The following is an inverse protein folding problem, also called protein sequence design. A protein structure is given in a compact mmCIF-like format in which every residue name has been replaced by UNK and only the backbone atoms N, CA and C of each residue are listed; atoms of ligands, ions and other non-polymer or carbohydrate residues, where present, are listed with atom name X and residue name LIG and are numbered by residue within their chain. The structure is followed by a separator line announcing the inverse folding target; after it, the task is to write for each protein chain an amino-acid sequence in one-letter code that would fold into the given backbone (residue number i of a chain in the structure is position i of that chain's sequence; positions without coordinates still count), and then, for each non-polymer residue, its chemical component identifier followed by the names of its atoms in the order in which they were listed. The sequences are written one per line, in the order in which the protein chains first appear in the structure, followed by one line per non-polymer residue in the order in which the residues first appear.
data_IF_014060796783
#
_entry.id   IF_014060796783
#
_cell.length_a   1.000
_cell.length_b   1.000
_cell.length_c   1.000
_cell.angle_alpha   90.00
_cell.angle_beta   90.00
_cell.angle_gamma   90.00
#
_symmetry.space_group_name_H-M   'P 1'
#
loop_
_entity.id
_entity.type
_entity.pdbx_description
1 polymer ?
#
# COMPACT_ATOMS: atom_id res chain seq x y z
N UNK A 1 -6.16 48.30 34.53
CA UNK A 1 -5.27 48.19 33.05
C UNK A 1 -4.38 47.53 33.08
N UNK A 2 -3.82 46.65 34.38
CA UNK A 2 -2.64 45.92 33.63
C UNK A 2 -3.10 44.57 33.80
N UNK A 3 -4.39 44.20 34.40
CA UNK A 3 -4.70 42.68 34.36
C UNK A 3 -5.29 42.28 32.92
N UNK A 4 -6.17 43.28 32.03
CA UNK A 4 -6.21 42.93 30.66
C UNK A 4 -5.16 41.98 29.56
N UNK A 5 -3.73 42.84 29.96
CA UNK A 5 -2.53 42.53 29.30
C UNK A 5 -2.43 40.96 29.42
N UNK A 6 -2.21 40.67 30.79
CA UNK A 6 -1.93 39.18 31.06
C UNK A 6 -3.21 38.10 30.64
N UNK A 7 -3.92 38.50 30.85
CA UNK A 7 -5.31 37.29 29.86
C UNK A 7 -4.75 37.39 28.47
N UNK A 8 -4.47 38.31 27.49
CA UNK A 8 -4.16 38.35 26.11
C UNK A 8 -3.03 37.28 26.13
N UNK A 9 -2.29 37.84 26.76
CA UNK A 9 -0.62 37.05 26.27
C UNK A 9 -0.65 35.36 26.88
N UNK A 10 -1.78 34.78 27.89
CA UNK A 10 -2.07 33.16 27.64
C UNK A 10 -2.95 32.83 26.60
N UNK A 11 -3.50 33.04 26.12
CA UNK A 11 -4.47 32.65 24.81
C UNK A 11 -3.48 32.45 23.54
N UNK A 12 -2.39 33.32 23.87
CA UNK A 12 -0.78 33.22 22.47
C UNK A 12 -0.37 32.59 22.73
N UNK A 13 -0.15 31.92 23.72
CA UNK A 13 0.92 30.86 24.22
C UNK A 13 0.07 29.25 24.04
N UNK A 14 -1.23 29.41 24.86
CA UNK A 14 -1.88 28.09 24.57
C UNK A 14 -2.06 28.03 22.92
N UNK A 15 -2.62 28.86 22.06
CA UNK A 15 -2.32 28.79 20.50
C UNK A 15 -1.03 28.12 19.82
N UNK A 16 -0.24 28.68 20.50
CA UNK A 16 1.27 28.40 20.58
C UNK A 16 1.69 26.92 20.65
N UNK A 17 1.54 26.57 21.49
CA UNK A 17 1.64 25.21 22.32
C UNK A 17 0.45 24.35 21.25
N UNK A 18 -0.22 24.36 21.45
CA UNK A 18 -1.34 23.53 20.31
C UNK A 18 -1.30 23.44 18.71
N UNK A 19 -0.46 24.70 18.62
CA UNK A 19 0.43 24.44 17.01
C UNK A 19 1.60 23.80 17.03
N UNK A 20 2.45 23.91 18.26
CA UNK A 20 3.48 22.68 18.37
C UNK A 20 3.12 21.45 18.90
N UNK A 21 1.78 21.49 19.04
CA UNK A 21 1.90 20.00 19.76
C UNK A 21 1.11 19.75 18.23
N UNK A 22 0.41 19.82 17.12
CA UNK A 22 -0.06 19.61 15.46
C UNK A 22 1.78 19.71 15.03
N UNK A 23 2.30 20.73 14.93
CA UNK A 23 3.50 20.87 14.38
C UNK A 23 4.95 19.28 14.85
N UNK A 24 4.76 19.38 16.57
CA UNK A 24 5.58 18.69 17.22
C UNK A 24 5.33 17.07 16.53
N UNK A 25 3.83 16.73 15.85
CA UNK A 25 3.61 15.41 15.46
C UNK A 25 3.93 15.46 13.66
N UNK A 26 4.64 16.59 13.36
CA UNK A 26 4.42 17.04 12.14
C UNK A 26 6.16 16.64 11.53
N UNK A 27 6.69 17.05 12.63
CA UNK A 27 8.55 16.48 13.01
C UNK A 27 9.23 15.65 12.90
N UNK A 28 8.48 14.83 12.21
CA UNK A 28 9.70 13.70 12.05
C UNK A 28 10.22 14.17 11.38
N UNK A 29 12.16 14.20 11.78
CA UNK A 29 13.08 15.00 10.98
C UNK A 29 13.53 14.40 9.29
N UNK A 30 12.21 13.24 8.90
CA UNK A 30 12.28 13.33 7.45
C UNK A 30 11.01 12.95 7.03
N UNK A 31 10.10 13.25 6.63
CA UNK A 31 8.42 12.39 6.23
C UNK A 31 8.73 11.95 5.75
N UNK A 32 9.39 12.15 4.54
CA UNK A 32 10.03 11.11 3.39
C UNK A 32 10.79 9.64 3.56
N UNK A 33 11.33 9.76 4.76
CA UNK A 33 12.38 8.05 5.28
C UNK A 33 11.14 7.39 5.93
N UNK A 34 10.28 8.34 6.86
CA UNK A 34 9.33 7.51 7.43
C UNK A 34 7.72 6.58 6.66
N UNK A 35 7.74 7.53 5.21
CA UNK A 35 6.69 6.81 4.75
C UNK A 35 7.43 5.42 4.26
N UNK A 36 8.87 5.73 3.69
CA UNK A 36 9.59 5.07 2.79
C UNK A 36 9.89 3.68 4.33
N UNK A 37 9.46 3.75 5.25
CA UNK A 37 10.06 2.44 6.22
C UNK A 37 8.68 1.82 6.78
N UNK A 38 7.54 2.12 6.43
CA UNK A 38 6.08 1.92 6.64
C UNK A 38 6.10 1.20 5.78
N UNK A 39 6.16 2.04 4.44
CA UNK A 39 5.99 1.27 3.03
C UNK A 39 6.80 -0.12 3.54
N UNK A 40 8.10 -0.50 3.24
CA UNK A 40 8.74 -1.54 3.68
C UNK A 40 8.19 -2.44 4.72
N UNK A 41 7.73 -2.12 5.92
CA UNK A 41 7.25 -2.93 7.12
C UNK A 41 5.83 -3.24 6.43
N UNK A 42 4.98 -2.57 5.46
CA UNK A 42 3.92 -3.32 5.37
C UNK A 42 3.84 -3.88 3.79
N UNK A 43 4.91 -3.71 3.27
CA UNK A 43 5.13 -4.67 2.21
C UNK A 43 5.92 -6.17 2.76
N UNK A 44 6.78 -6.27 4.05
CA UNK A 44 7.04 -7.51 4.17
C UNK A 44 6.43 -8.29 4.66
N UNK A 45 4.69 -7.30 5.47
CA UNK A 45 3.63 -8.08 5.97
C UNK A 45 2.74 -9.06 4.88
N UNK A 46 2.82 -8.18 3.65
CA UNK A 46 2.19 -8.51 2.47
C UNK A 46 3.02 -9.42 1.38
N UNK A 47 4.37 -9.60 1.78
CA UNK A 47 5.11 -10.54 0.92
C UNK A 47 4.51 -12.16 2.22
N UNK A 48 4.62 -11.58 3.33
CA UNK A 48 4.29 -13.43 4.81
C UNK A 48 3.36 -14.08 4.00
N UNK A 49 1.88 -13.28 3.89
CA UNK A 49 0.69 -13.60 3.53
C UNK A 49 0.90 -14.17 1.74
N UNK A 50 1.29 -13.62 1.10
CA UNK A 50 1.69 -14.10 -0.47
C UNK A 50 2.14 -15.28 -0.55
N UNK A 51 3.44 -15.32 0.29
CA UNK A 51 3.94 -16.78 0.93
C UNK A 51 3.04 -17.53 1.34
N UNK A 52 2.24 -17.51 2.40
CA UNK A 52 1.16 -18.27 2.70
C UNK A 52 -0.03 -18.82 2.28
N UNK A 53 -0.29 -18.00 1.45
CA UNK A 53 -1.64 -18.04 0.34
C UNK A 53 -0.50 -19.14 -0.68
N UNK A 54 0.43 -18.95 -1.48
CA UNK A 54 1.22 -19.98 -2.42
C UNK A 54 1.18 -21.09 -1.95
N UNK A 55 1.55 -21.22 -0.36
CA UNK A 55 1.81 -22.60 0.31
C UNK A 55 -0.15 -23.11 0.29
N UNK A 56 -0.86 -22.22 0.71
CA UNK A 56 -2.45 -22.62 0.72
C UNK A 56 -2.99 -23.53 -0.59
N UNK A 57 -2.60 -22.58 -1.55
CA UNK A 57 -2.74 -23.18 -2.88
C UNK A 57 -2.21 -24.19 -3.54
N UNK A 58 -1.11 -24.04 -3.19
CA UNK A 58 -0.26 -25.71 -3.73
C UNK A 58 -1.18 -26.86 -3.58
N UNK A 59 -1.85 -27.44 -2.54
CA UNK A 59 -2.90 -28.68 -3.00
C UNK A 59 -4.09 -28.43 -4.08
N UNK A 60 -3.93 -27.03 -4.25
CA UNK A 60 -5.50 -27.26 -5.08
C UNK A 60 -4.83 -26.89 -6.74
N UNK A 61 -4.09 -26.67 -6.78
CA UNK A 61 -3.07 -26.63 -7.93
C UNK A 61 -2.32 -27.80 -8.49
N UNK A 62 -1.86 -28.71 -7.78
CA UNK A 62 -1.51 -29.65 -8.39
C UNK A 62 -2.26 -31.02 -9.01
N UNK A 63 -3.53 -30.99 -7.93
CA UNK A 63 -4.76 -31.62 -8.64
C UNK A 63 -5.34 -31.13 -10.15
N UNK A 64 -4.96 -29.44 -10.48
CA UNK A 64 -5.42 -29.15 -11.41
C UNK A 64 -4.52 -29.97 -13.36
N UNK A 65 -3.23 -29.63 -12.37
CA UNK A 65 -1.96 -30.59 -13.40
C UNK A 65 -2.84 -31.61 -14.08
N UNK A 66 -3.24 -32.46 -13.18
CA UNK A 66 -3.85 -33.96 -14.11
C UNK A 66 -4.86 -33.97 -14.38
N UNK A 67 -5.30 -32.68 -15.01
CA UNK A 67 -7.21 -32.51 -15.49
C UNK A 67 -7.04 -31.45 -16.48
N UNK A 68 -6.80 -32.10 -17.94
CA UNK A 68 -6.60 -31.20 -18.69
C UNK A 68 -7.69 -30.54 -19.25
N UNK A 69 -9.10 -30.78 -18.79
CA UNK A 69 -9.80 -29.74 -19.17
C UNK A 69 -10.44 -29.05 -18.54
N UNK A 70 -11.11 -27.86 -18.69
CA UNK A 70 -11.74 -26.82 -18.17
C UNK A 70 -12.35 -26.84 -16.79
N UNK A 71 -12.33 -27.19 -15.50
CA UNK A 71 -13.14 -27.94 -14.82
C UNK A 71 -13.61 -26.96 -13.43
N UNK A 72 -14.44 -27.29 -12.81
CA UNK A 72 -14.53 -26.16 -11.84
C UNK A 72 -13.11 -25.84 -11.10
N UNK A 73 -12.18 -26.62 -10.36
CA UNK A 73 -10.79 -26.68 -10.16
C UNK A 73 -10.09 -25.51 -11.12
N UNK A 74 -10.29 -24.91 -12.24
CA UNK A 74 -9.26 -22.98 -12.68
C UNK A 74 -10.37 -22.57 -12.48
N UNK A 75 -11.66 -22.47 -12.14
CA UNK A 75 -12.25 -21.52 -11.56
C UNK A 75 -11.76 -21.31 -10.44
N UNK A 76 -11.62 -22.27 -9.25
CA UNK A 76 -11.24 -21.96 -7.81
C UNK A 76 -9.58 -21.71 -8.04
N UNK A 77 -8.85 -21.93 -8.90
CA UNK A 77 -7.74 -21.30 -8.94
C UNK A 77 -7.73 -19.77 -9.50
N UNK A 78 -8.64 -19.32 -10.15
CA UNK A 78 -8.41 -18.17 -10.70
C UNK A 78 -8.99 -17.34 -9.43
N UNK A 79 -10.05 -17.88 -9.15
CA UNK A 79 -11.04 -17.11 -7.81
C UNK A 79 -9.62 -16.88 -6.80
N UNK A 80 -8.74 -17.62 -6.35
CA UNK A 80 -7.92 -17.75 -5.32
C UNK A 80 -6.62 -16.00 -5.90
N UNK A 81 -6.14 -16.13 -7.18
CA UNK A 81 -5.34 -15.48 -7.48
C UNK A 81 -6.01 -14.18 -7.11
N UNK A 82 -7.49 -13.67 -7.85
CA UNK A 82 -8.13 -13.01 -7.66
C UNK A 82 -8.27 -12.07 -6.22
N UNK A 83 -8.46 -12.85 -5.19
CA UNK A 83 -8.62 -12.96 -3.81
C UNK A 83 -7.02 -12.51 -3.38
N UNK A 84 -6.07 -12.75 -3.79
CA UNK A 84 -4.32 -12.83 -3.35
C UNK A 84 -4.52 -11.08 -4.21
N UNK A 85 -4.86 -10.73 -4.94
CA UNK A 85 -4.48 -8.94 -5.54
C UNK A 85 -5.72 -8.16 -4.47
N UNK A 86 -6.97 -9.22 -4.26
CA UNK A 86 -7.75 -7.78 -3.44
C UNK A 86 -7.05 -7.46 -2.40
N UNK A 87 -6.61 -9.11 -1.64
CA UNK A 87 -6.09 -8.77 -0.33
C UNK A 87 -4.54 -8.24 -0.03
N UNK A 88 -3.54 -7.91 -1.01
CA UNK A 88 -3.06 -6.63 -1.29
C UNK A 88 -2.82 -5.21 -2.02
N UNK A 89 -3.88 -5.15 -2.24
CA UNK A 89 -4.97 -4.15 -2.37
C UNK A 89 -5.29 -3.33 -1.14
N UNK A 90 -6.15 -4.57 -0.15
CA UNK A 90 -6.20 -3.87 0.77
C UNK A 90 -5.45 -3.51 1.79
N UNK A 91 -4.26 -4.39 2.29
CA UNK A 91 -3.08 -3.70 2.75
C UNK A 91 -2.31 -2.65 2.36
N UNK A 92 -2.40 -2.43 1.06
CA UNK A 92 -2.12 -0.70 0.74
C UNK A 92 -2.95 0.10 1.44
N UNK A 93 -4.28 -0.65 1.13
CA UNK A 93 -5.16 0.91 1.50
C UNK A 93 -5.16 1.31 3.02
N UNK A 94 -5.33 0.12 3.67
CA UNK A 94 -4.43 0.20 5.59
C UNK A 94 -2.83 0.95 5.55
N UNK A 95 -2.71 0.44 4.92
CA UNK A 95 -1.19 1.33 4.90
C UNK A 95 -1.27 3.11 4.64
N UNK A 96 -1.66 3.36 3.42
CA UNK A 96 -1.82 4.42 2.88
C UNK A 96 -2.73 4.99 4.24
N UNK A 97 -3.50 4.65 4.79
CA UNK A 97 -4.30 5.11 5.76
C UNK A 97 -3.90 5.66 7.01
N UNK A 98 -2.98 4.92 7.69
CA UNK A 98 -2.08 4.81 8.73
C UNK A 98 -1.09 6.12 8.45
N UNK A 99 -0.57 6.37 7.26
CA UNK A 99 0.20 7.32 7.00
C UNK A 99 -0.59 8.33 6.85
N UNK A 100 -1.81 8.70 6.17
CA UNK A 100 -2.69 9.72 6.37
C UNK A 100 -3.11 10.49 7.36
N UNK A 101 -3.10 9.58 8.35
CA UNK A 101 -3.50 10.15 9.88
C UNK A 101 -2.14 10.78 10.47
N UNK A 102 -1.02 10.45 10.05
CA UNK A 102 -0.04 10.86 10.35
C UNK A 102 0.69 12.00 10.34
N UNK A 103 0.36 12.38 8.66
CA UNK A 103 1.38 13.44 8.06
C UNK A 103 -0.19 14.44 7.20
N UNK A 104 -1.18 14.34 7.31
CA UNK A 104 -2.05 15.24 6.52
C UNK A 104 -1.64 15.33 5.32
N UNK A 105 -1.45 14.41 4.89
CA UNK A 105 -0.42 14.76 3.73
C UNK A 105 -1.17 13.35 2.38
N UNK A 106 -2.13 13.57 1.78
CA UNK A 106 -2.29 12.36 0.54
C UNK A 106 -0.87 12.29 -0.29
N UNK A 107 -0.35 12.78 -0.02
CA UNK A 107 1.35 12.10 -1.74
C UNK A 107 2.12 11.42 -0.49
N UNK A 108 2.17 11.26 0.95
CA UNK A 108 2.70 10.30 1.05
C UNK A 108 2.27 8.80 0.96
N UNK A 109 1.07 8.95 1.19
CA UNK A 109 -0.01 7.30 0.78
C UNK A 109 0.60 6.77 -0.79
N UNK A 110 0.57 7.49 -1.58
CA UNK A 110 1.38 6.95 -2.62
C UNK A 110 2.73 6.22 -2.36
N UNK A 111 3.37 6.52 -2.55
CA UNK A 111 4.92 6.62 -2.29
C UNK A 111 5.16 4.99 -1.64
N UNK A 112 3.83 5.13 -0.40
CA UNK A 112 4.34 3.76 0.94
C UNK A 112 3.44 2.70 0.30
N UNK A 113 2.24 3.15 -0.67
CA UNK A 113 1.86 1.49 -1.41
C UNK A 113 2.47 1.45 -2.38
N UNK A 114 2.90 2.45 -3.23
CA UNK A 114 4.34 1.75 -4.51
C UNK A 114 5.10 0.94 -4.15
N UNK A 115 6.07 1.39 -2.70
CA UNK A 115 6.99 1.04 -2.59
C UNK A 115 6.83 -0.48 -2.09
N UNK A 116 5.41 -0.79 -1.32
CA UNK A 116 4.70 -2.18 -1.03
C UNK A 116 4.65 -2.95 -2.02
N UNK A 117 4.23 -2.59 -2.69
CA UNK A 117 3.58 -3.29 -4.36
C UNK A 117 4.66 -4.05 -4.96
N UNK A 118 5.85 -2.67 -5.14
CA UNK A 118 7.08 -3.11 -5.92
C UNK A 118 7.54 -3.96 -4.96
N UNK A 119 7.65 -4.00 -3.97
CA UNK A 119 8.57 -4.90 -2.83
C UNK A 119 7.75 -6.74 -3.40
N UNK A 120 6.72 -6.24 -2.75
CA UNK A 120 5.82 -7.62 -3.43
C UNK A 120 5.66 -8.56 -4.62
N UNK A 121 5.77 -7.67 -5.78
CA UNK A 121 6.15 -8.41 -7.25
C UNK A 121 6.99 -8.54 -7.41
N UNK A 122 8.43 -7.34 -6.46
CA UNK A 122 10.09 -8.04 -6.79
C UNK A 122 10.33 -9.49 -6.43
N UNK A 123 9.78 -9.41 -5.37
CA UNK A 123 9.94 -10.87 -4.67
C UNK A 123 9.26 -11.87 -5.45
N UNK A 124 8.16 -11.60 -5.22
CA UNK A 124 7.14 -12.38 -5.73
C UNK A 124 7.47 -13.42 -7.32
N UNK A 125 8.06 -12.02 -7.79
CA UNK A 125 9.26 -12.81 -9.50
C UNK A 125 10.14 -13.67 -9.16
N UNK A 126 10.94 -12.89 -8.49
CA UNK A 126 11.84 -13.79 -7.88
C UNK A 126 11.86 -15.45 -7.24
N UNK A 127 10.65 -15.20 -6.35
CA UNK A 127 10.28 -16.90 -6.68
C UNK A 127 10.03 -17.51 -7.37
N UNK A 128 9.27 -17.08 -8.38
CA UNK A 128 8.39 -17.79 -9.59
C UNK A 128 9.82 -18.54 -10.29
N UNK A 129 11.21 -17.82 -9.95
CA UNK A 129 12.70 -18.31 -10.66
C UNK A 129 12.75 -19.77 -10.14
N UNK A 130 12.20 -19.73 -8.91
CA UNK A 130 12.96 -20.85 -7.83
C UNK A 130 12.31 -22.29 -8.62
N UNK A 131 12.71 -23.21 -9.33
CA UNK A 131 11.88 -24.48 -9.46
C UNK A 131 11.52 -25.18 -8.03
N UNK A 132 9.92 -25.73 -8.26
CA UNK A 132 9.27 -26.02 -7.34
C UNK A 132 8.82 -25.35 -6.28
N UNK A 133 8.98 -24.26 -6.39
CA UNK A 133 8.03 -23.25 -5.76
C UNK A 133 6.59 -23.61 -6.11
N UNK A 134 5.24 -23.74 -4.97
CA UNK A 134 4.32 -23.73 -5.23
C UNK A 134 3.48 -22.55 -5.92
N UNK A 135 4.13 -21.43 -5.96
CA UNK A 135 3.38 -20.24 -6.13
C UNK A 135 3.83 -19.93 -7.99
N UNK A 136 4.82 -21.02 -8.50
CA UNK A 136 5.00 -21.07 -9.87
C UNK A 136 4.23 -21.44 -10.66
N UNK A 137 3.02 -20.69 -11.06
CA UNK A 137 2.26 -20.80 -12.21
C UNK A 137 2.83 -20.54 -13.53
N UNK A 138 3.35 -21.13 -14.36
CA UNK A 138 3.86 -21.11 -15.29
C UNK A 138 3.33 -19.94 -16.38
N UNK A 139 3.98 -19.41 -16.07
CA UNK A 139 3.56 -17.31 -16.81
C UNK A 139 3.00 -17.81 -18.43
N UNK A 140 1.72 -17.70 -18.12
CA UNK A 140 1.21 -18.02 -19.75
C UNK A 140 1.94 -18.06 -20.34
N UNK A 141 1.92 -19.30 -21.23
CA UNK A 141 3.04 -20.31 -22.19
C UNK A 141 2.64 -18.77 -23.64
N UNK A 142 3.64 -18.04 -23.97
CA UNK A 142 3.95 -16.94 -24.65
C UNK A 142 2.58 -16.43 -25.86
N UNK A 143 2.80 -15.40 -26.06
CA UNK A 143 1.69 -15.20 -26.94
C UNK A 143 1.90 -15.90 -28.06
N UNK A 144 0.60 -16.77 -28.55
CA UNK A 144 1.16 -17.45 -29.72
C UNK A 144 0.90 -16.79 -30.90
N UNK A 145 1.28 -15.94 -31.20
CA UNK A 145 1.28 -14.38 -32.05
C UNK A 145 2.94 -13.64 -31.94
N UNK A 146 3.66 -14.45 -33.79
CA UNK A 146 4.39 -13.52 -34.28
C UNK A 146 4.63 -12.46 -33.66
N UNK A 147 5.78 -12.17 -32.97
CA UNK A 147 5.56 -11.22 -32.48
C UNK A 147 7.56 -10.80 -32.75
N UNK A 148 7.53 -9.58 -33.28
CA UNK A 148 9.11 -9.34 -33.89
C UNK A 148 9.95 -9.35 -33.00
N UNK A 149 9.93 -9.28 -31.56
CA UNK A 149 10.67 -9.20 -30.62
C UNK A 149 11.52 -9.93 -29.94
N UNK A 150 13.15 -10.21 -29.93
CA UNK A 150 13.44 -11.25 -29.15
C UNK A 150 13.28 -12.10 -27.86
N UNK A 151 13.19 -13.18 -27.63
CA UNK A 151 12.30 -13.39 -26.63
C UNK A 151 12.56 -13.30 -25.30
N UNK A 152 14.55 -12.87 -24.84
CA UNK A 152 15.05 -12.28 -23.30
C UNK A 152 14.40 -11.04 -23.51
N UNK A 153 14.44 -10.04 -24.78
CA UNK A 153 14.30 -8.73 -24.79
C UNK A 153 12.23 -8.55 -24.37
N UNK A 154 11.42 -9.74 -24.86
CA UNK A 154 10.21 -9.58 -24.53
C UNK A 154 10.07 -9.79 -22.88
N UNK A 155 10.74 -10.53 -21.90
CA UNK A 155 10.34 -10.96 -20.82
C UNK A 155 10.66 -9.53 -20.27
N UNK A 156 12.04 -9.44 -20.57
CA UNK A 156 12.39 -7.74 -19.46
C UNK A 156 11.26 -6.69 -20.05
N UNK A 157 10.85 -6.41 -20.99
CA UNK A 157 9.59 -5.61 -21.42
C UNK A 157 8.70 -5.87 -20.87
N UNK A 158 8.08 -6.85 -20.88
CA UNK A 158 6.98 -7.28 -19.78
C UNK A 158 7.07 -7.16 -18.33
N UNK A 159 8.21 -7.74 -17.99
CA UNK A 159 8.51 -7.08 -16.48
C UNK A 159 8.27 -5.87 -15.87
N UNK A 160 9.11 -4.46 -17.01
CA UNK A 160 8.92 -3.26 -16.67
C UNK A 160 7.86 -2.99 -16.96
N UNK A 161 7.10 -3.13 -17.90
CA UNK A 161 4.92 -2.89 -17.84
C UNK A 161 4.87 -3.51 -16.77
N UNK A 162 4.98 -4.30 -16.00
CA UNK A 162 3.97 -5.52 -15.05
C UNK A 162 4.76 -4.40 -13.36
N UNK A 163 5.94 -4.00 -13.59
CA UNK A 163 6.65 -3.37 -12.28
C UNK A 163 5.63 -2.07 -12.73
N UNK A 164 5.97 -1.06 -13.42
CA UNK A 164 5.07 0.26 -13.44
C UNK A 164 3.67 0.49 -13.41
N UNK A 165 2.83 -1.30 -13.81
CA UNK A 165 1.17 -1.04 -13.66
C UNK A 165 1.01 -1.68 -11.75
N UNK A 166 1.68 -2.07 -11.42
CA UNK A 166 1.61 -2.34 -10.19
C UNK A 166 2.01 -1.73 -9.34
N UNK A 167 3.05 -0.70 -9.49
CA UNK A 167 3.41 0.49 -8.62
C UNK A 167 2.59 1.48 -8.84
N UNK A 168 1.97 1.87 -9.96
CA UNK A 168 0.64 2.98 -9.91
C UNK A 168 -0.22 2.39 -9.06
N UNK A 169 -0.85 1.28 -9.46
CA UNK A 169 -1.93 0.46 -8.88
C UNK A 169 -2.05 0.69 -7.29
N UNK A 170 -0.76 0.21 -6.93
CA UNK A 170 -0.44 0.38 -5.34
C UNK A 170 -0.34 2.14 -4.99
N UNK A 171 0.12 2.50 -5.53
CA UNK A 171 0.26 4.22 -5.36
C UNK A 171 -0.95 4.69 -5.21
N UNK A 172 -2.08 4.37 -5.92
CA UNK A 172 -3.37 4.82 -6.07
C UNK A 172 -4.12 4.53 -4.63
N UNK A 173 -4.12 3.51 -4.60
CA UNK A 173 -4.55 2.63 -3.53
C UNK A 173 -4.30 3.45 -2.40
N UNK A 174 -2.70 3.47 -2.06
CA UNK A 174 -2.13 4.01 -0.98
C UNK A 174 -2.35 5.28 -0.56
N UNK A 175 -2.69 6.15 -2.49
CA UNK A 175 -2.85 7.71 -1.93
C UNK A 175 -4.83 7.64 -1.29
N UNK A 176 -5.22 6.64 -2.06
CA UNK A 176 -6.68 7.16 -1.45
C UNK A 176 -7.04 6.85 -0.05
N UNK A 177 -6.21 5.74 0.32
CA UNK A 177 -6.34 5.51 1.96
C UNK A 177 -6.02 6.39 2.39
N UNK A 178 -4.92 7.07 2.33
CA UNK A 178 -4.07 8.62 3.10
C UNK A 178 -5.15 9.62 2.82
N UNK A 179 -5.72 9.69 2.23
CA UNK A 179 -6.67 11.00 1.57
C UNK A 179 -8.39 10.72 2.45
N UNK A 180 -8.55 9.55 2.31
CA UNK A 180 -9.48 9.42 3.40
C UNK A 180 -9.16 9.68 4.51
N UNK A 181 -8.12 8.81 5.31
CA UNK A 181 -7.60 9.57 6.84
C UNK A 181 -7.53 10.84 6.81
N UNK A 182 -6.74 11.44 5.90
CA UNK A 182 -6.75 13.12 6.29
C UNK A 182 -8.14 13.91 6.43
N UNK A 183 -8.69 13.40 5.38
CA UNK A 183 -10.13 14.60 5.99
C UNK A 183 -10.43 14.13 7.03
N UNK A 184 -10.84 12.62 7.22
CA UNK A 184 -11.53 12.22 8.60
C UNK A 184 -10.80 12.93 9.60
N UNK A 185 -9.20 13.07 9.79
CA UNK A 185 -8.70 13.57 11.57
C UNK A 185 -8.62 15.20 10.57
N UNK A 186 -8.34 15.79 10.02
CA UNK A 186 -8.69 17.52 9.84
C UNK A 186 -10.00 17.42 10.33
N UNK A 187 -11.09 17.25 9.93
CA UNK A 187 -12.51 17.14 10.50
C UNK A 187 -12.69 17.13 12.20
N UNK A 188 -11.72 16.23 12.72
CA UNK A 188 -11.67 16.49 13.88
C UNK A 188 -10.68 17.52 14.85
N UNK A 189 -10.17 17.71 14.26
CA UNK A 189 -9.10 18.86 14.58
C UNK A 189 -9.72 20.49 14.78
N UNK A 190 -10.45 20.54 13.07
CA UNK A 190 -11.63 21.70 13.61
C UNK A 190 -12.47 21.79 14.30
N UNK A 191 -13.14 20.09 14.26
CA UNK A 191 -14.55 20.52 15.19
C UNK A 191 -14.20 21.03 16.50
N UNK A 192 -12.63 20.09 17.26
CA UNK A 192 -12.44 20.65 18.62
C UNK A 192 -11.80 21.75 18.69
N UNK A 193 -11.09 22.49 17.45
CA UNK A 193 -10.82 23.98 17.51
C UNK A 193 -12.07 24.98 17.68
N UNK A 194 -13.04 24.68 17.07
CA UNK A 194 -14.95 25.24 17.28
C UNK A 194 -15.27 25.19 18.74
N UNK A 195 -15.26 23.82 19.63
CA UNK A 195 -15.69 23.44 20.61
C UNK A 195 -15.07 24.42 21.88
N UNK A 196 -13.67 24.40 21.78
CA UNK A 196 -12.88 25.44 22.50
C UNK A 196 -13.42 26.65 22.27
N UNK A 197 -13.61 27.23 21.59
CA UNK A 197 -14.06 28.66 20.94
C UNK A 197 -15.30 29.26 21.56
N UNK A 198 -16.15 28.23 21.75
CA UNK A 198 -17.86 28.06 22.46
C UNK A 198 -17.43 28.10 23.95
N UNK A 199 -16.55 27.77 24.43
CA UNK A 199 -16.48 27.67 26.06
C UNK A 199 -15.99 28.86 26.19
N UNK A 200 -15.47 29.54 26.01
CA UNK A 200 -14.43 30.93 25.92
C UNK A 200 -14.81 32.24 26.01
#
# INVERSE_FOLDING_TARGET
MKERKNGLEMKDVEGKTARQRAEGQTQAANPKRTAIIYGLGIGVIGLIINIACAFASSPILEQQKNVPTANALTYIGLGLSCLQVILNLALCFIGGWFIGKRFLNGRLGFWTGSISTLLVYIVSTALNWIPGYPGNQSTVSSPTTESPIPAPLGGILLLLIGVFVVFIIGGIFGQWGSTRAAYKYRAQYAAAEEEEAEED
#
